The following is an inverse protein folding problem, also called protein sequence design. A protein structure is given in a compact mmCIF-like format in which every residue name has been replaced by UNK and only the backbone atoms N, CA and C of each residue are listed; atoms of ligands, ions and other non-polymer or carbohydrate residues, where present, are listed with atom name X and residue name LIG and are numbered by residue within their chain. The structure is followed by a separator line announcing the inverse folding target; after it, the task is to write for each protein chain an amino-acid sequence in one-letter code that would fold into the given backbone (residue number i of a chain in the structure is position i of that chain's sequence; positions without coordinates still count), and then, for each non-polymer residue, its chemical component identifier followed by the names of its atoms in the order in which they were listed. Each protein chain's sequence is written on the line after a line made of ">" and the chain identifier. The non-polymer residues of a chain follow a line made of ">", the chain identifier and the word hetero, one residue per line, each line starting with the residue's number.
data_IF_205332819162
#
_entry.id   IF_205332819162
#
_cell.length_a   1.000
_cell.length_b   1.000
_cell.length_c   1.000
_cell.angle_alpha   90.00
_cell.angle_beta   90.00
_cell.angle_gamma   90.00
#
_symmetry.space_group_name_H-M   'P 1'
#
loop_
_entity.id
_entity.type
_entity.pdbx_description
1 polymer ?
#
# COMPACT_ATOMS: atom_id res chain seq x y z
N UNK A 1 13.78 -22.28 -17.83
CA UNK A 1 12.54 -22.07 -17.09
C UNK A 1 12.72 -20.62 -16.72
N UNK A 2 11.95 -19.94 -17.46
CA UNK A 2 12.15 -18.50 -17.27
C UNK A 2 11.34 -17.94 -16.04
N UNK A 3 12.22 -17.78 -14.63
CA UNK A 3 11.20 -17.40 -13.61
C UNK A 3 10.66 -16.04 -13.94
N UNK A 4 9.37 -16.30 -13.81
CA UNK A 4 8.14 -15.01 -14.18
C UNK A 4 8.24 -14.69 -12.73
N UNK A 5 9.02 -13.51 -12.52
CA UNK A 5 8.79 -13.04 -11.14
C UNK A 5 6.91 -12.60 -11.11
N UNK A 6 6.72 -12.52 -10.57
CA UNK A 6 5.24 -12.19 -10.13
C UNK A 6 5.35 -10.82 -10.55
N UNK A 7 5.23 -9.91 -11.43
CA UNK A 7 4.77 -8.62 -11.76
C UNK A 7 4.04 -8.61 -11.06
N UNK A 8 4.22 -7.31 -9.66
CA UNK A 8 3.37 -6.79 -8.56
C UNK A 8 3.16 -5.74 -9.33
N UNK A 9 1.58 -5.49 -9.65
CA UNK A 9 1.25 -4.59 -10.73
C UNK A 9 1.44 -3.08 -9.95
N UNK A 10 1.80 -2.29 -10.99
CA UNK A 10 2.29 -0.98 -10.98
C UNK A 10 1.42 0.48 -11.50
N UNK A 11 0.79 1.11 -10.48
CA UNK A 11 -0.24 1.49 -11.05
C UNK A 11 0.32 3.36 -10.90
N UNK A 12 0.23 4.48 -11.84
CA UNK A 12 0.89 5.81 -11.77
C UNK A 12 -0.43 7.13 -11.61
N UNK A 13 0.17 7.75 -10.42
CA UNK A 13 -1.11 8.43 -9.73
C UNK A 13 -2.53 8.10 -9.92
N UNK A 14 -3.07 7.24 -9.48
CA UNK A 14 -4.12 6.56 -9.46
C UNK A 14 -3.96 5.47 -8.25
N UNK A 15 -5.15 5.50 -7.76
CA UNK A 15 -5.00 4.23 -6.47
C UNK A 15 -6.47 3.89 -6.44
N UNK A 16 -6.49 2.67 -7.00
CA UNK A 16 -7.55 1.56 -6.91
C UNK A 16 -8.58 1.80 -5.58
N UNK A 17 -9.22 1.46 -5.22
CA UNK A 17 -10.40 1.54 -4.32
C UNK A 17 -10.09 0.49 -3.72
N UNK A 18 -9.91 -0.67 -3.86
CA UNK A 18 -9.52 -1.94 -3.32
C UNK A 18 -7.92 -1.49 -2.27
N UNK A 19 -7.28 -0.60 -2.62
CA UNK A 19 -6.47 -0.75 -1.91
C UNK A 19 -5.52 0.62 -1.65
N UNK A 20 -4.84 0.46 -0.99
CA UNK A 20 -4.52 1.89 -0.19
C UNK A 20 -2.80 1.55 0.48
N UNK A 21 -2.58 2.69 -0.16
CA UNK A 21 -0.68 3.17 0.70
C UNK A 21 -0.97 3.15 2.56
N UNK A 22 0.44 2.66 2.82
CA UNK A 22 0.34 2.30 4.52
C UNK A 22 -0.24 3.46 4.76
N UNK A 23 -0.33 4.78 4.45
CA UNK A 23 -0.24 5.96 5.12
C UNK A 23 -1.58 6.37 5.12
N UNK A 24 -2.44 5.89 3.84
CA UNK A 24 -3.78 6.28 4.28
C UNK A 24 -4.45 4.92 4.77
N UNK A 25 -4.01 3.88 5.33
CA UNK A 25 -4.62 2.82 6.34
C UNK A 25 -4.30 3.19 7.56
N UNK A 26 -2.77 3.62 8.13
CA UNK A 26 -2.78 4.57 8.98
C UNK A 26 -3.81 5.48 9.50
N UNK A 27 -3.82 6.22 8.07
CA UNK A 27 -5.04 7.47 8.39
C UNK A 27 -6.53 7.04 9.26
N UNK A 28 -6.60 6.12 8.32
CA UNK A 28 -7.77 5.12 8.60
C UNK A 28 -8.05 4.15 10.12
N UNK A 29 -6.67 4.42 10.91
CA UNK A 29 -6.80 3.69 12.37
C UNK A 29 -6.11 1.95 11.66
N UNK A 30 -5.79 1.74 10.20
CA UNK A 30 -5.54 0.49 10.24
C UNK A 30 -4.09 0.27 9.75
N UNK A 31 -3.69 -1.19 9.43
CA UNK A 31 -2.22 -1.51 9.15
C UNK A 31 -2.70 -2.61 7.86
N UNK A 32 -1.42 -2.78 7.40
CA UNK A 32 -1.45 -3.40 6.57
C UNK A 32 -1.10 -4.96 7.29
N UNK A 33 -2.00 -5.92 6.50
CA UNK A 33 -2.19 -7.74 7.40
C UNK A 33 -0.13 -8.09 7.00
N UNK A 34 0.54 -7.44 6.15
CA UNK A 34 1.39 -8.25 5.76
C UNK A 34 2.40 -6.72 5.00
N UNK A 35 4.06 -6.96 5.04
CA UNK A 35 4.93 -5.96 4.76
C UNK A 35 4.78 -6.04 3.18
N UNK A 36 4.78 -7.20 2.56
CA UNK A 36 4.76 -7.37 1.32
C UNK A 36 3.60 -6.43 0.53
N UNK A 37 4.43 -5.35 -0.50
CA UNK A 37 2.60 -4.88 -0.88
C UNK A 37 2.08 -5.55 -2.22
N UNK A 38 0.91 -5.20 -1.97
CA UNK A 38 0.23 -6.38 -3.37
C UNK A 38 0.56 -5.61 -4.54
N UNK A 39 0.00 -4.34 -4.68
CA UNK A 39 0.64 -3.31 -5.76
C UNK A 39 1.50 -2.29 -5.97
N UNK A 40 1.96 -1.52 -6.57
CA UNK A 40 2.68 -0.68 -6.68
C UNK A 40 2.11 1.02 -6.82
N UNK A 41 2.67 1.87 -6.53
CA UNK A 41 1.75 3.27 -6.87
C UNK A 41 3.32 4.18 -7.47
N UNK A 42 2.88 4.68 -8.19
CA UNK A 42 4.07 5.75 -8.40
C UNK A 42 3.02 7.22 -8.46
N UNK A 43 3.75 7.63 -7.37
CA UNK A 43 3.01 9.26 -7.52
C UNK A 43 3.62 10.04 -8.12
N UNK A 44 4.01 11.03 -9.05
CA UNK A 44 4.28 12.21 -9.78
C UNK A 44 3.91 13.46 -9.29
N UNK A 45 4.49 14.04 -8.05
CA UNK A 45 4.07 15.23 -7.53
C UNK A 45 4.97 16.00 -8.83
N UNK A 46 4.84 17.49 -8.85
CA UNK A 46 5.73 18.42 -9.92
C UNK A 46 7.02 17.93 -9.60
N UNK A 47 7.89 18.06 -8.12
CA UNK A 47 8.94 18.07 -8.05
C UNK A 47 9.51 17.12 -7.07
N UNK A 48 8.45 15.79 -7.71
CA UNK A 48 8.98 14.56 -7.15
C UNK A 48 8.24 13.39 -7.51
N UNK A 49 9.21 12.48 -7.58
CA UNK A 49 8.37 11.19 -7.89
C UNK A 49 8.70 9.86 -6.50
N UNK A 50 7.08 9.69 -6.36
CA UNK A 50 7.67 8.90 -5.11
C UNK A 50 6.93 7.67 -5.54
N UNK A 51 7.70 6.25 -5.20
CA UNK A 51 7.05 4.98 -5.63
C UNK A 51 6.77 4.93 -4.33
N UNK A 52 5.32 4.29 -3.81
CA UNK A 52 4.92 3.68 -2.36
C UNK A 52 4.00 2.29 -3.44
N UNK A 53 3.88 1.32 -1.73
CA UNK A 53 3.27 0.32 -2.11
C UNK A 53 1.85 0.71 -1.51
N UNK A 54 1.06 -0.63 -2.66
CA UNK A 54 -0.26 -0.02 -1.75
C UNK A 54 -0.36 -1.78 -1.62
N UNK A 55 -1.11 -1.64 -0.58
CA UNK A 55 -2.01 -3.14 0.39
C UNK A 55 -3.23 -2.61 -0.02
N UNK A 56 -4.27 -4.22 0.30
CA UNK A 56 -5.30 -4.27 0.26
C UNK A 56 -5.85 -3.61 1.85
N UNK A 57 -6.96 -2.87 1.41
CA UNK A 57 -8.20 -2.33 2.40
C UNK A 57 -8.81 -3.62 3.18
N UNK A 58 -9.42 -4.75 2.48
CA UNK A 58 -10.11 -5.40 2.71
C UNK A 58 -9.28 -6.53 3.86
N UNK A 59 -7.27 -6.69 3.47
CA UNK A 59 -6.87 -7.30 4.40
C UNK A 59 -6.28 -6.39 5.71
N UNK A 60 -6.42 -5.02 5.67
CA UNK A 60 -6.09 -4.18 6.50
C UNK A 60 -6.35 -4.66 7.88
N UNK A 61 -5.98 -4.80 8.91
CA UNK A 61 -6.69 -4.89 10.34
C UNK A 61 -5.95 -3.72 10.75
N UNK A 62 -7.41 -3.69 11.78
CA UNK A 62 -6.77 -2.49 12.84
C UNK A 62 -5.78 -2.45 13.41
N UNK A 63 -5.18 -1.22 13.52
CA UNK A 63 -3.73 -0.58 14.16
C UNK A 63 -4.40 -0.84 15.71
N UNK A 64 -3.47 -2.53 16.23
CA UNK A 64 -3.46 -2.68 17.37
C UNK A 64 -2.99 -0.83 17.98
N UNK A 65 -3.70 -0.08 18.87
CA UNK A 65 -3.38 1.19 19.78
C UNK A 65 -2.96 -0.02 20.78
N UNK A 66 -2.05 -0.19 21.08
CA UNK A 66 -1.45 -0.76 22.56
C UNK A 66 -1.94 0.84 23.04
N UNK A 67 -3.33 0.57 23.73
CA UNK A 67 -4.06 1.24 25.15
C UNK A 67 -2.24 1.62 25.68
N UNK A 68 -2.39 3.44 25.83
CA UNK A 68 -1.51 3.80 26.59
C UNK A 68 -2.20 3.74 28.24
N UNK A 69 -1.43 2.34 28.94
CA UNK A 69 -1.58 2.40 30.61
C UNK A 69 -1.03 3.52 31.26
#
# INVERSE_FOLDING_TARGET
>A
MPHRNPSIPKYVDEIPEGLATRDQLKAAGLQPASDRPVALVELNAPNRQTLTGLFERAAAVPLDQEDPT
#
